data_IF_106768308686
#
_entry.id   IF_106768308686
#
_cell.length_a   1.000
_cell.length_b   1.000
_cell.length_c   1.000
_cell.angle_alpha   90.00
_cell.angle_beta   90.00
_cell.angle_gamma   90.00
#
_symmetry.space_group_name_H-M   'P 1'
#
loop_
_entity.id
_entity.type
_entity.pdbx_description
1 polymer ?
#
# COMPACT_ATOMS: atom_id res chain seq x y z
N UNK A 1 -36.76 -26.56 5.80
CA UNK A 1 -36.51 -25.79 4.22
C UNK A 1 -35.94 -24.43 4.53
N UNK A 2 -36.84 -23.62 5.16
CA UNK A 2 -36.61 -22.78 5.29
C UNK A 2 -34.78 -21.91 5.70
N UNK A 3 -34.33 -22.20 6.42
CA UNK A 3 -32.94 -22.10 7.24
C UNK A 3 -31.92 -22.06 5.94
N UNK A 4 -32.22 -22.95 5.29
CA UNK A 4 -30.93 -23.06 4.33
C UNK A 4 -31.00 -22.23 3.34
N UNK A 5 -32.28 -21.84 2.88
CA UNK A 5 -32.50 -21.00 1.46
C UNK A 5 -32.64 -19.20 1.91
N UNK A 6 -32.82 -19.18 3.29
CA UNK A 6 -32.38 -18.09 4.03
C UNK A 6 -31.30 -17.76 4.02
N UNK A 7 -30.67 -18.84 4.54
CA UNK A 7 -28.68 -18.51 4.17
C UNK A 7 -28.41 -18.30 2.98
N UNK A 8 -28.85 -19.21 2.41
CA UNK A 8 -28.46 -18.65 0.83
C UNK A 8 -28.77 -17.09 0.12
N UNK A 9 -29.65 -16.65 0.93
CA UNK A 9 -30.12 -15.61 0.21
C UNK A 9 -29.11 -14.74 1.13
N UNK A 10 -28.76 -14.66 2.31
CA UNK A 10 -28.30 -13.88 2.72
C UNK A 10 -26.75 -13.36 2.14
N UNK A 11 -26.03 -14.72 1.97
CA UNK A 11 -24.94 -14.99 1.25
C UNK A 11 -24.91 -14.25 -0.32
N UNK A 12 -26.15 -14.54 -1.21
CA UNK A 12 -26.17 -13.86 -2.70
C UNK A 12 -26.35 -12.13 -2.22
N UNK A 13 -27.00 -11.46 -1.52
CA UNK A 13 -27.19 -10.35 -1.05
C UNK A 13 -26.16 -10.06 -0.74
N UNK A 14 -25.14 -10.16 -0.14
CA UNK A 14 -24.19 -9.84 0.55
C UNK A 14 -22.51 -9.81 -0.43
N UNK A 15 -22.77 -10.88 -1.13
CA UNK A 15 -21.94 -10.81 -2.42
C UNK A 15 -21.98 -9.63 -3.65
N UNK A 16 -23.58 -8.95 -3.60
CA UNK A 16 -23.84 -8.21 -4.21
C UNK A 16 -23.59 -7.03 -4.24
N UNK A 17 -23.28 -6.34 -2.47
CA UNK A 17 -22.83 -5.77 -1.63
C UNK A 17 -21.66 -5.16 -2.04
N UNK A 18 -21.08 -6.27 -2.20
CA UNK A 18 -19.20 -6.40 -2.08
C UNK A 18 -18.75 -5.26 -3.29
N UNK A 19 -18.08 -4.37 -2.79
CA UNK A 19 -17.48 -3.21 -3.90
C UNK A 19 -16.68 -3.68 -4.98
N UNK A 20 -17.11 -2.70 -5.97
CA UNK A 20 -16.29 -3.13 -7.07
C UNK A 20 -14.98 -3.65 -7.53
N UNK A 21 -14.13 -2.92 -6.42
CA UNK A 21 -12.72 -3.33 -5.75
C UNK A 21 -12.50 -4.62 -5.56
N UNK A 22 -13.24 -5.65 -5.19
CA UNK A 22 -13.11 -6.64 -4.73
C UNK A 22 -13.08 -7.62 -5.39
N UNK A 23 -14.02 -7.02 -6.94
CA UNK A 23 -14.52 -7.37 -8.24
C UNK A 23 -13.51 -7.94 -9.10
N UNK A 24 -12.77 -6.47 -8.59
CA UNK A 24 -11.95 -6.95 -9.81
C UNK A 24 -9.90 -6.89 -9.82
N UNK A 25 -10.57 -6.75 -7.71
CA UNK A 25 -8.95 -7.78 -7.63
C UNK A 25 -9.27 -9.48 -7.82
N UNK A 26 -10.50 -10.10 -7.31
CA UNK A 26 -10.34 -11.15 -7.48
C UNK A 26 -11.30 -11.84 -8.60
N UNK A 27 -10.82 -11.89 -10.22
CA UNK A 27 -12.13 -11.76 -11.03
C UNK A 27 -12.00 -13.22 -11.47
N UNK A 28 -11.73 -14.11 -10.91
CA UNK A 28 -11.46 -15.73 -10.82
C UNK A 28 -13.01 -15.95 -10.00
N UNK A 29 -13.47 -15.66 -9.28
CA UNK A 29 -14.34 -15.73 -8.22
C UNK A 29 -15.66 -15.38 -8.54
N UNK A 30 -16.44 -16.82 -8.78
CA UNK A 30 -17.43 -17.27 -9.41
C UNK A 30 -18.92 -16.30 -8.97
N UNK A 31 -18.35 -14.88 -8.90
CA UNK A 31 -19.75 -13.44 -8.45
C UNK A 31 -20.66 -13.96 -9.73
N UNK A 32 -20.70 -14.37 -10.79
CA UNK A 32 -21.98 -14.75 -11.74
C UNK A 32 -22.83 -16.05 -10.67
N UNK A 33 -22.24 -16.80 -10.45
CA UNK A 33 -22.92 -17.68 -10.10
C UNK A 33 -23.55 -17.59 -8.53
N UNK A 34 -22.78 -16.79 -7.23
CA UNK A 34 -23.56 -15.85 -6.68
C UNK A 34 -24.28 -15.41 -6.76
N UNK A 35 -24.37 -14.41 -7.58
CA UNK A 35 -25.74 -14.00 -7.98
C UNK A 35 -26.70 -14.93 -8.96
N UNK A 36 -26.69 -15.93 -9.62
CA UNK A 36 -27.52 -16.38 -9.93
C UNK A 36 -28.18 -17.49 -8.81
N UNK A 37 -27.54 -18.10 -7.82
CA UNK A 37 -28.22 -18.57 -7.07
C UNK A 37 -29.27 -17.79 -5.75
N UNK A 38 -28.06 -16.37 -5.79
CA UNK A 38 -29.27 -15.31 -4.88
C UNK A 38 -30.76 -15.37 -6.02
N UNK A 39 -30.42 -15.04 -7.59
CA UNK A 39 -32.10 -14.59 -8.14
C UNK A 39 -32.74 -16.01 -7.89
N UNK A 40 -32.28 -17.04 -8.44
CA UNK A 40 -32.80 -18.33 -8.33
C UNK A 40 -33.94 -18.70 -7.00
N UNK A 41 -32.97 -18.24 -5.90
CA UNK A 41 -33.64 -18.64 -4.69
C UNK A 41 -34.78 -17.15 -4.21
N UNK A 42 -34.19 -15.70 -4.94
CA UNK A 42 -35.30 -14.76 -4.29
C UNK A 42 -36.53 -14.61 -5.34
N UNK A 43 -36.21 -15.29 -6.75
CA UNK A 43 -37.59 -15.35 -7.77
C UNK A 43 -37.88 -16.21 -8.08
N UNK A 44 -37.40 -17.23 -7.53
CA UNK A 44 -37.91 -18.68 -8.05
C UNK A 44 -38.24 -19.79 -7.21
N UNK A 45 -38.21 -18.89 -5.68
CA UNK A 45 -38.18 -19.64 -4.59
C UNK A 45 -39.94 -20.67 -4.43
N UNK A 46 -40.94 -20.29 -5.22
CA UNK A 46 -42.50 -20.79 -5.29
C UNK A 46 -41.70 -22.07 -6.62
N UNK A 47 -41.15 -21.74 -7.43
CA UNK A 47 -41.04 -23.00 -8.53
C UNK A 47 -39.62 -23.70 -8.52
N UNK A 48 -38.41 -23.40 -7.60
CA UNK A 48 -37.41 -23.82 -7.53
C UNK A 48 -37.44 -25.46 -7.23
N UNK A 49 -37.27 -26.82 -8.00
CA UNK A 49 -37.33 -27.68 -7.67
C UNK A 49 -36.29 -28.06 -6.23
N UNK A 50 -36.75 -28.34 -5.40
CA UNK A 50 -35.73 -28.94 -4.22
C UNK A 50 -34.67 -29.92 -4.49
N UNK A 51 -34.33 -30.57 -5.76
CA UNK A 51 -33.02 -31.37 -6.05
C UNK A 51 -32.16 -29.89 -6.82
N UNK A 52 -32.55 -28.91 -7.14
CA UNK A 52 -31.60 -27.72 -7.93
C UNK A 52 -31.34 -26.82 -6.89
N UNK A 53 -31.68 -26.54 -5.40
CA UNK A 53 -31.37 -25.80 -4.24
C UNK A 53 -30.27 -26.63 -3.33
N UNK A 54 -30.75 -27.99 -3.55
CA UNK A 54 -29.92 -28.81 -3.35
C UNK A 54 -28.77 -29.24 -3.98
N UNK A 55 -28.81 -29.10 -4.79
CA UNK A 55 -27.13 -28.98 -5.95
C UNK A 55 -26.48 -27.90 -5.83
N UNK A 56 -26.91 -26.99 -5.81
CA UNK A 56 -26.29 -25.78 -6.17
C UNK A 56 -25.81 -25.85 -4.71
N UNK A 57 -26.24 -25.83 -3.01
CA UNK A 57 -26.46 -25.96 -1.67
C UNK A 57 -24.72 -26.45 -1.73
N UNK A 58 -24.68 -27.92 -2.85
CA UNK A 58 -23.77 -28.87 -2.41
C UNK A 58 -22.52 -28.31 -3.35
N UNK A 59 -22.65 -28.00 -4.18
CA UNK A 59 -21.89 -27.74 -5.30
C UNK A 59 -21.12 -26.67 -5.09
N UNK A 60 -22.06 -25.71 -5.31
CA UNK A 60 -21.26 -23.94 -5.16
C UNK A 60 -21.03 -23.51 -3.94
N UNK A 61 -21.47 -24.06 -2.95
CA UNK A 61 -20.82 -23.34 -1.67
C UNK A 61 -19.86 -23.90 -0.94
N UNK A 62 -19.03 -25.20 -1.50
CA UNK A 62 -17.33 -25.41 -1.08
C UNK A 62 -16.78 -24.73 -1.64
N UNK A 63 -16.95 -24.32 -3.40
CA UNK A 63 -15.91 -23.48 -4.09
C UNK A 63 -16.12 -22.23 -3.83
N UNK A 64 -17.59 -21.20 -3.07
CA UNK A 64 -17.31 -20.18 -2.84
C UNK A 64 -16.73 -20.17 -1.15
N UNK A 65 -16.78 -20.97 -0.29
CA UNK A 65 -16.09 -21.30 0.67
C UNK A 65 -14.65 -21.03 0.74
N UNK A 66 -14.16 -21.82 -0.10
CA UNK A 66 -12.74 -21.85 -0.57
C UNK A 66 -12.13 -20.25 -1.40
N UNK A 67 -12.97 -19.57 -1.49
CA UNK A 67 -12.97 -18.19 -2.32
C UNK A 67 -12.69 -17.47 -1.23
N UNK A 68 -13.58 -17.45 -0.22
CA UNK A 68 -14.05 -16.84 0.90
C UNK A 68 -12.56 -16.77 1.86
N UNK A 69 -12.07 -18.21 1.91
CA UNK A 69 -11.46 -18.50 2.85
C UNK A 69 -9.77 -18.31 2.56
N UNK A 70 -9.72 -17.89 1.01
CA UNK A 70 -8.51 -17.48 0.30
C UNK A 70 -8.39 -15.56 0.29
N UNK A 71 -9.66 -15.13 0.43
CA UNK A 71 -9.84 -13.46 0.27
C UNK A 71 -9.35 -13.51 2.14
N UNK A 72 -9.75 -14.50 2.67
CA UNK A 72 -9.96 -13.93 3.94
C UNK A 72 -8.71 -14.02 4.69
N UNK A 73 -7.50 -14.44 4.06
CA UNK A 73 -6.51 -15.17 3.96
C UNK A 73 -5.47 -13.80 4.03
N UNK A 74 -5.67 -13.59 2.56
CA UNK A 74 -4.95 -12.39 1.62
C UNK A 74 -5.20 -11.26 2.66
N UNK A 75 -6.65 -11.13 3.11
CA UNK A 75 -7.42 -9.60 3.88
C UNK A 75 -5.85 -9.61 4.97
N UNK A 76 -6.06 -11.11 6.17
CA UNK A 76 -5.39 -10.86 7.40
C UNK A 76 -3.95 -10.64 6.60
N UNK A 77 -3.28 -10.68 5.89
CA UNK A 77 -1.88 -10.90 5.43
C UNK A 77 -1.71 -9.24 5.16
N UNK A 78 -2.62 -9.10 4.35
CA UNK A 78 -2.01 -6.94 4.10
C UNK A 78 -2.73 -6.78 5.68
N UNK A 79 -3.55 -7.10 6.52
CA UNK A 79 -3.83 -6.30 7.63
C UNK A 79 -2.47 -6.71 8.59
N UNK A 80 -1.93 -7.72 8.74
CA UNK A 80 -0.57 -7.96 9.34
C UNK A 80 0.50 -7.45 9.09
N UNK A 81 0.58 -6.82 7.77
CA UNK A 81 1.91 -6.19 7.39
C UNK A 81 1.38 -4.62 7.09
N UNK A 82 0.32 -4.21 7.46
CA UNK A 82 0.22 -2.77 7.00
C UNK A 82 0.09 -1.62 8.69
N UNK A 83 0.37 -0.49 7.79
CA UNK A 83 -0.03 0.37 8.73
C UNK A 83 -0.86 1.16 8.67
N UNK A 84 -1.43 1.95 10.06
CA UNK A 84 -2.66 2.66 9.57
C UNK A 84 -3.21 3.64 10.41
N UNK A 85 -3.66 4.89 9.02
CA UNK A 85 -3.44 6.39 9.76
C UNK A 85 -4.77 6.97 9.56
N UNK A 86 -5.03 8.05 10.22
CA UNK A 86 -7.02 8.25 9.79
C UNK A 86 -7.27 8.47 8.14
N UNK A 87 -6.64 8.32 7.67
CA UNK A 87 -6.44 8.89 5.92
C UNK A 87 -6.06 7.68 4.97
N UNK A 88 -5.01 7.87 6.16
CA UNK A 88 -4.21 6.76 4.78
C UNK A 88 -4.15 4.81 5.24
N UNK A 89 -3.63 4.11 4.19
CA UNK A 89 -3.41 2.55 4.42
C UNK A 89 -1.75 2.71 3.92
N UNK A 90 -0.89 2.14 4.71
CA UNK A 90 0.52 1.93 4.25
C UNK A 90 0.66 0.48 3.91
N UNK A 91 0.60 0.14 3.22
CA UNK A 91 0.81 -1.42 2.71
C UNK A 91 1.73 -2.04 2.20
N UNK A 92 1.75 -3.18 2.10
CA UNK A 92 3.04 -4.00 1.14
C UNK A 92 2.63 -3.26 -0.20
N UNK A 93 3.40 -3.51 -1.05
CA UNK A 93 3.00 -3.27 -2.58
C UNK A 93 2.38 -4.62 -3.24
N UNK A 94 1.65 -4.43 -4.32
CA UNK A 94 0.93 -5.69 -4.93
C UNK A 94 1.60 -5.37 -6.60
N UNK A 95 1.66 -6.46 -7.36
CA UNK A 95 1.90 -6.84 -8.79
C UNK A 95 0.54 -5.91 -9.57
N UNK A 96 -0.66 -5.73 -8.55
CA UNK A 96 -1.88 -5.16 -9.64
C UNK A 96 -1.19 -3.67 -9.17
N UNK A 97 -0.62 -2.74 -8.87
CA UNK A 97 -0.19 -2.05 -8.22
C UNK A 97 0.62 -0.84 -9.29
N UNK A 98 0.72 -1.85 -10.56
CA UNK A 98 1.59 -1.38 -11.68
C UNK A 98 1.25 -0.46 -12.73
N UNK A 99 0.12 -0.37 -12.84
CA UNK A 99 -0.71 0.96 -13.64
C UNK A 99 -0.73 1.88 -12.60
N UNK A 100 -0.92 1.96 -11.35
CA UNK A 100 -1.07 3.25 -10.75
C UNK A 100 0.48 3.86 -10.40
N UNK A 101 1.32 3.23 -10.50
CA UNK A 101 3.10 2.66 -9.90
C UNK A 101 3.40 4.20 -11.04
N UNK A 102 3.03 3.51 -12.33
CA UNK A 102 3.23 4.18 -13.59
C UNK A 102 2.40 5.40 -13.71
N UNK A 103 1.59 5.85 -13.51
CA UNK A 103 0.80 6.95 -13.64
C UNK A 103 1.53 7.97 -12.92
N UNK A 104 2.18 7.43 -11.52
CA UNK A 104 2.93 8.71 -10.81
C UNK A 104 4.64 8.71 -11.16
N UNK A 105 4.68 7.70 -11.36
CA UNK A 105 6.16 7.63 -11.69
C UNK A 105 6.78 7.89 -12.85
N UNK A 106 5.75 8.21 -13.93
CA UNK A 106 6.16 8.69 -15.09
C UNK A 106 6.39 10.29 -15.16
N UNK A 107 5.83 11.08 -13.61
CA UNK A 107 6.70 12.42 -14.09
C UNK A 107 7.70 12.95 -13.83
N UNK A 108 8.44 13.26 -14.83
CA UNK A 108 10.01 14.20 -14.11
C UNK A 108 9.59 14.36 -13.02
N UNK A 109 8.90 15.58 -12.24
CA UNK A 109 9.29 15.87 -11.28
C UNK A 109 9.79 15.20 -9.86
N UNK A 110 9.09 13.85 -10.20
CA UNK A 110 9.05 13.16 -9.13
C UNK A 110 10.58 12.33 -9.10
N UNK A 111 10.82 11.87 -10.31
CA UNK A 111 12.04 10.89 -10.87
C UNK A 111 13.20 12.31 -10.37
N UNK A 112 13.22 13.20 -10.32
CA UNK A 112 14.50 14.26 -10.22
C UNK A 112 14.61 14.12 -8.47
N UNK A 113 13.69 14.27 -7.96
CA UNK A 113 13.47 14.49 -6.60
C UNK A 113 13.40 13.48 -5.82
N UNK A 114 13.61 12.40 -6.18
CA UNK A 114 13.70 11.23 -5.76
C UNK A 114 15.09 9.94 -6.19
N UNK A 115 15.41 10.77 -7.18
CA UNK A 115 16.77 10.21 -7.74
C UNK A 115 16.93 9.24 -8.73
N UNK A 116 15.29 8.64 -9.17
CA UNK A 116 15.47 8.21 -10.62
C UNK A 116 15.08 8.81 -11.71
N UNK A 117 15.08 7.98 -12.68
CA UNK A 117 14.45 8.19 -14.34
C UNK A 117 12.81 7.62 -14.10
N UNK A 118 12.51 8.95 -14.53
CA UNK A 118 10.97 8.70 -15.37
C UNK A 118 10.58 7.32 -15.67
N UNK A 119 9.76 6.57 -15.19
CA UNK A 119 9.12 5.41 -15.88
C UNK A 119 8.91 5.47 -16.90
N UNK A 120 9.18 4.45 -18.59
CA UNK A 120 8.61 5.58 -19.87
C UNK A 120 7.68 4.46 -19.92
N UNK A 121 7.39 3.43 -19.68
CA UNK A 121 6.17 2.28 -19.60
C UNK A 121 5.95 1.57 -18.18
N UNK A 122 4.83 0.93 -18.52
CA UNK A 122 4.52 -0.09 -17.57
C UNK A 122 5.61 -1.03 -17.02
N UNK A 123 6.46 -1.39 -17.79
CA UNK A 123 7.25 -2.60 -17.65
C UNK A 123 8.20 -2.27 -16.56
N UNK A 124 8.97 -0.90 -16.30
CA UNK A 124 9.54 -0.16 -15.97
C UNK A 124 9.08 0.00 -14.12
N UNK A 125 7.29 -0.09 -14.38
CA UNK A 125 6.53 -0.15 -12.90
C UNK A 125 6.86 -0.97 -12.40
N UNK A 126 6.57 -2.45 -13.07
CA UNK A 126 6.80 -3.76 -12.66
C UNK A 126 8.05 -4.34 -12.14
N UNK A 127 9.22 -3.94 -13.08
CA UNK A 127 10.58 -4.31 -12.45
C UNK A 127 10.69 -3.31 -11.14
N UNK A 128 10.53 -2.41 -11.16
CA UNK A 128 10.57 -1.46 -9.36
C UNK A 128 9.54 -2.04 -8.60
N UNK A 129 8.43 -2.73 -8.69
CA UNK A 129 7.62 -3.28 -7.92
C UNK A 129 8.16 -4.83 -7.58
N UNK A 130 8.69 -4.97 -8.32
CA UNK A 130 9.43 -6.98 -8.18
C UNK A 130 10.68 -6.43 -6.99
N UNK A 131 11.12 -5.20 -6.97
CA UNK A 131 12.12 -5.04 -5.73
C UNK A 131 11.65 -4.36 -4.57
N UNK A 132 10.22 -3.70 -4.74
CA UNK A 132 9.61 -3.39 -3.46
C UNK A 132 8.96 -4.32 -2.23
N UNK A 133 8.37 -5.69 -3.61
CA UNK A 133 8.07 -6.42 -3.03
C UNK A 133 8.98 -7.88 -2.26
N UNK A 134 10.02 -7.23 -2.28
CA UNK A 134 11.02 -8.14 -1.33
C UNK A 134 11.99 -7.24 -0.45
N UNK A 135 11.59 -5.60 -0.55
CA UNK A 135 11.69 -5.18 0.55
C UNK A 135 10.68 -4.78 1.86
N UNK A 136 11.15 -5.40 2.68
CA UNK A 136 10.04 -5.55 4.12
C UNK A 136 9.31 -4.32 4.03
N UNK A 137 10.32 -3.40 4.60
CA UNK A 137 9.66 -2.07 4.85
C UNK A 137 9.40 -0.80 4.49
N UNK A 138 9.02 -1.36 3.03
CA UNK A 138 8.29 -0.64 1.68
C UNK A 138 7.20 -0.58 1.44
N UNK A 139 6.05 0.45 1.68
CA UNK A 139 4.84 0.47 1.58
C UNK A 139 4.42 1.07 0.54
N UNK A 140 3.45 0.75 -0.09
CA UNK A 140 2.15 1.91 -0.86
C UNK A 140 1.60 2.39 0.28
N UNK A 141 1.48 3.99 -0.07
CA UNK A 141 0.26 4.64 0.55
C UNK A 141 -0.69 4.92 -0.18
N UNK A 142 -2.04 4.43 0.57
CA UNK A 142 -3.29 4.41 -0.30
C UNK A 142 -4.23 4.99 0.63
N UNK A 143 -5.38 6.13 0.36
CA UNK A 143 -6.30 6.23 0.35
C UNK A 143 -7.33 5.81 0.69
N UNK A 144 -7.58 5.37 1.97
CA UNK A 144 -8.51 4.47 2.54
C UNK A 144 -10.12 4.76 1.97
N UNK A 145 -10.27 5.99 1.57
CA UNK A 145 -11.69 6.43 0.90
C UNK A 145 -11.70 5.56 -0.03
N UNK A 146 -10.76 5.72 -1.03
CA UNK A 146 -10.81 5.03 -2.42
C UNK A 146 -10.04 3.76 -3.12
N UNK A 147 -9.17 3.19 -2.23
CA UNK A 147 -8.01 1.89 -2.24
C UNK A 147 -7.04 2.87 -3.51
N UNK A 148 -6.76 3.64 -3.96
CA UNK A 148 -5.71 4.38 -4.52
C UNK A 148 -4.37 4.69 -4.29
N UNK A 149 -3.37 4.05 -4.89
CA UNK A 149 -2.33 4.44 -4.03
C UNK A 149 -1.76 6.06 -4.78
N UNK A 150 -1.48 6.69 -3.61
CA UNK A 150 -0.93 8.04 -3.66
C UNK A 150 0.66 8.67 -3.84
N UNK A 151 1.12 7.10 -3.73
CA UNK A 151 2.95 7.51 -3.08
C UNK A 151 3.47 6.14 -2.77
N UNK A 152 4.76 6.24 -2.18
CA UNK A 152 5.20 5.54 -1.66
C UNK A 152 6.19 5.95 0.15
N UNK A 153 6.46 5.21 0.66
CA UNK A 153 6.88 5.04 1.84
C UNK A 153 7.56 4.11 2.30
N UNK A 154 8.84 4.03 3.29
CA UNK A 154 9.64 3.06 3.54
C UNK A 154 10.64 3.29 4.62
N UNK A 155 11.41 2.20 4.91
CA UNK A 155 12.63 2.49 5.88
C UNK A 155 13.38 1.08 5.48
N UNK A 156 14.75 2.09 4.61
CA UNK A 156 15.50 1.05 4.42
C UNK A 156 16.79 0.68 5.50
N UNK A 157 17.16 -0.35 5.48
CA UNK A 157 17.59 -0.79 6.39
C UNK A 157 19.29 -1.47 6.09
N UNK A 158 19.61 -1.25 4.93
CA UNK A 158 20.91 -1.33 4.20
C UNK A 158 21.03 -0.04 3.49
N UNK A 159 21.21 1.41 3.76
CA UNK A 159 21.24 2.37 3.45
C UNK A 159 22.76 2.65 3.14
N UNK A 160 23.48 3.28 2.90
CA UNK A 160 24.85 3.98 3.03
C UNK A 160 25.06 4.94 3.87
N UNK A 161 23.84 5.51 4.80
CA UNK A 161 23.83 6.04 6.21
C UNK A 161 23.87 5.27 6.88
N UNK A 162 23.63 4.24 7.03
CA UNK A 162 23.29 3.08 8.41
C UNK A 162 24.56 2.74 8.54
N UNK A 163 25.38 3.17 9.95
CA UNK A 163 25.88 2.96 10.69
C UNK A 163 26.09 1.45 11.80
N UNK A 164 24.24 1.58 12.03
CA UNK A 164 24.77 0.43 13.30
C UNK A 164 23.53 -0.47 12.95
N UNK A 165 23.28 -1.56 13.71
CA UNK A 165 22.02 -2.34 13.26
C UNK A 165 20.71 -1.87 13.68
N UNK A 166 20.98 -0.76 14.94
CA UNK A 166 19.78 -0.18 15.09
C UNK A 166 19.76 1.12 14.32
N UNK A 167 19.60 1.65 13.08
CA UNK A 167 19.19 2.38 12.54
C UNK A 167 19.00 2.25 11.01
N UNK A 168 17.77 3.24 10.37
CA UNK A 168 17.39 3.14 9.48
C UNK A 168 17.40 4.33 8.80
N UNK A 169 17.12 4.19 7.42
CA UNK A 169 16.76 5.46 6.29
C UNK A 169 15.19 5.41 6.11
N UNK A 170 14.58 6.91 6.14
CA UNK A 170 13.31 6.98 5.57
C UNK A 170 13.31 7.81 4.72
N UNK A 171 13.05 6.70 3.16
CA UNK A 171 12.31 7.63 1.74
C UNK A 171 11.12 7.65 1.89
N UNK A 172 10.37 8.50 0.95
CA UNK A 172 9.20 8.65 0.85
C UNK A 172 9.49 9.76 -0.23
N UNK A 173 7.64 9.57 -1.37
CA UNK A 173 7.71 10.17 -2.32
C UNK A 173 5.94 10.41 -2.58
N UNK A 174 5.53 11.71 -2.81
CA UNK A 174 3.71 11.48 -3.02
C UNK A 174 3.43 11.77 -4.57
N UNK A 175 3.04 11.06 -5.21
CA UNK A 175 2.38 11.41 -6.71
C UNK A 175 2.12 13.15 -6.93
N UNK A 176 2.49 13.97 -7.70
CA UNK A 176 2.01 15.34 -8.06
C UNK A 176 0.90 15.52 -7.49
N UNK A 177 -0.37 14.98 -8.56
CA UNK A 177 -1.58 15.21 -7.99
C UNK A 177 -2.08 15.67 -6.31
N UNK A 178 -1.77 14.57 -5.51
CA UNK A 178 -1.59 14.57 -4.10
C UNK A 178 -0.98 14.55 -3.27
N UNK A 179 0.23 15.80 -4.20
CA UNK A 179 0.89 16.46 -2.97
C UNK A 179 0.29 18.14 -2.42
N UNK A 180 0.34 18.63 -1.28
CA UNK A 180 0.03 19.29 -0.33
C UNK A 180 -1.21 19.33 0.33
N UNK A 181 -1.58 17.62 -0.05
CA UNK A 181 -2.62 17.25 1.37
C UNK A 181 -2.34 16.78 2.51
N UNK A 182 -1.30 16.73 2.98
CA UNK A 182 -0.69 16.06 4.36
C UNK A 182 -0.30 15.38 4.16
N UNK A 183 -0.30 13.76 3.56
CA UNK A 183 -0.72 12.54 3.03
C UNK A 183 1.01 11.91 3.63
N UNK A 184 1.99 12.92 3.31
CA UNK A 184 3.56 12.88 3.32
C UNK A 184 3.98 13.21 4.74
N UNK A 185 3.25 14.18 5.38
CA UNK A 185 3.59 13.88 6.46
C UNK A 185 2.65 13.16 7.70
N UNK A 186 1.52 12.37 7.02
CA UNK A 186 0.58 11.69 8.15
C UNK A 186 1.37 10.30 8.16
N UNK A 187 1.64 9.89 6.80
CA UNK A 187 2.09 8.55 6.44
C UNK A 187 3.75 8.35 7.11
N UNK A 188 4.47 9.48 7.45
CA UNK A 188 6.03 9.82 7.97
C UNK A 188 5.78 9.86 9.71
N UNK A 189 4.71 10.27 9.90
CA UNK A 189 4.43 10.02 11.49
C UNK A 189 4.23 8.53 11.95
N UNK A 190 3.67 7.74 11.16
CA UNK A 190 3.11 6.92 11.71
C UNK A 190 4.41 5.76 11.44
N UNK A 191 4.99 5.81 9.72
CA UNK A 191 5.91 4.90 10.04
C UNK A 191 7.34 5.23 10.69
N UNK A 192 6.97 6.20 11.42
CA UNK A 192 8.39 6.82 12.62
C UNK A 192 8.34 5.93 13.85
N UNK A 193 6.69 6.07 14.32
CA UNK A 193 6.09 5.80 15.23
C UNK A 193 6.39 3.79 15.28
N UNK A 194 5.90 3.20 13.91
CA UNK A 194 6.67 1.80 13.96
C UNK A 194 7.91 1.55 13.55
N UNK A 195 8.78 2.31 13.27
CA UNK A 195 10.53 2.25 13.06
C UNK A 195 10.52 2.15 14.94
N UNK A 196 10.45 2.73 16.11
CA UNK A 196 10.66 3.37 17.38
C UNK A 196 10.23 2.19 17.91
N UNK A 197 8.78 2.07 18.10
CA UNK A 197 7.81 1.04 18.72
C UNK A 197 7.98 -0.25 18.94
N UNK A 198 8.33 -0.56 17.51
CA UNK A 198 7.58 -1.32 16.96
C UNK A 198 8.69 -2.24 16.32
N UNK A 199 9.80 -1.98 15.42
CA UNK A 199 10.71 -2.32 15.36
C UNK A 199 12.06 -1.94 16.42
N UNK A 200 11.94 -1.21 17.14
CA UNK A 200 13.24 -1.00 18.30
C UNK A 200 14.59 -0.36 17.44
N UNK A 201 13.96 0.14 16.58
CA UNK A 201 15.16 1.44 15.73
C UNK A 201 15.86 2.32 16.52
N UNK A 202 16.54 2.81 16.72
CA UNK A 202 17.13 3.73 17.80
C UNK A 202 17.22 5.43 17.04
N UNK A 203 17.68 5.46 15.52
CA UNK A 203 17.98 6.41 14.64
C UNK A 203 17.24 6.11 13.52
N UNK A 204 16.99 7.27 13.36
CA UNK A 204 16.25 7.19 11.56
C UNK A 204 16.98 8.23 10.98
N UNK A 205 17.72 7.72 10.05
CA UNK A 205 18.36 8.73 8.90
C UNK A 205 17.05 9.30 7.92
N UNK A 206 17.05 10.71 7.10
CA UNK A 206 16.80 10.98 6.21
C UNK A 206 17.40 11.60 5.39
N UNK A 207 17.18 11.90 3.70
CA UNK A 207 18.17 12.80 2.85
C UNK A 207 17.44 13.57 1.97
N UNK A 208 17.69 14.74 2.08
CA UNK A 208 16.91 15.42 0.38
C UNK A 208 18.48 15.96 -0.18
N UNK A 209 17.66 16.51 -1.08
CA UNK A 209 18.54 17.19 -2.26
C UNK A 209 18.35 18.42 -1.85
N UNK A 210 19.35 19.74 -1.37
CA UNK A 210 19.87 21.23 -1.24
C UNK A 210 18.43 21.98 -1.20
N UNK A 211 17.65 21.98 -2.65
CA UNK A 211 16.88 22.76 -3.51
C UNK A 211 15.40 22.18 -3.22
N UNK A 212 15.35 20.97 -2.44
CA UNK A 212 14.16 19.84 -2.00
C UNK A 212 13.59 20.80 -1.27
N UNK A 213 13.12 22.09 -1.22
CA UNK A 213 12.40 22.74 0.01
C UNK A 213 11.20 22.06 0.53
N UNK A 214 10.42 21.31 -0.24
CA UNK A 214 9.21 20.93 0.36
C UNK A 214 9.86 19.61 1.14
N UNK A 215 9.98 18.94 0.90
CA UNK A 215 11.38 17.76 1.62
C UNK A 215 11.51 18.49 2.89
N UNK A 216 12.59 19.24 3.29
CA UNK A 216 12.96 19.95 3.96
C UNK A 216 12.19 20.30 4.81
N UNK A 217 11.19 21.21 4.65
CA UNK A 217 10.30 21.48 6.13
C UNK A 217 9.19 20.73 5.93
N UNK A 218 9.08 18.83 5.34
CA UNK A 218 8.43 17.74 5.65
C UNK A 218 9.09 17.36 6.95
N UNK A 219 10.32 17.00 6.59
CA UNK A 219 11.29 16.85 7.63
C UNK A 219 11.68 17.43 8.94
N UNK A 220 12.02 19.09 8.91
CA UNK A 220 11.67 20.07 10.09
C UNK A 220 10.40 20.00 10.68
N UNK A 221 9.15 20.09 10.30
CA UNK A 221 7.81 19.33 10.86
C UNK A 221 7.84 17.92 11.97
N UNK A 222 8.23 17.21 11.11
CA UNK A 222 8.98 15.68 11.90
C UNK A 222 9.90 16.00 12.80
N UNK A 223 10.58 16.53 12.80
CA UNK A 223 11.33 16.64 13.79
C UNK A 223 13.17 16.34 14.19
N UNK A 224 13.41 16.13 12.39
CA UNK A 224 14.67 15.43 12.11
C UNK A 224 15.74 16.61 12.38
N UNK A 225 17.35 17.04 12.97
CA UNK A 225 17.64 17.22 13.15
C UNK A 225 18.99 17.59 11.70
N UNK A 226 19.51 18.61 11.14
CA UNK A 226 20.40 18.60 10.21
C UNK A 226 21.61 17.96 11.32
N UNK A 227 22.05 17.18 10.17
CA UNK A 227 23.94 16.66 10.59
C UNK A 227 24.84 16.92 9.86
N UNK A 228 24.69 16.72 8.35
CA UNK A 228 25.71 17.22 7.08
C UNK A 228 25.07 17.32 6.15
N UNK A 229 26.31 17.98 4.95
CA UNK A 229 26.31 17.87 3.60
C UNK A 229 26.93 17.09 2.97
N UNK A 230 26.03 16.11 2.15
CA UNK A 230 26.96 14.90 1.56
C UNK A 230 26.67 15.14 -0.16
N UNK A 231 27.76 14.72 -0.85
CA UNK A 231 27.45 14.97 -2.34
C UNK A 231 27.24 13.48 -2.82
N UNK A 232 26.00 13.69 -3.48
CA UNK A 232 25.39 12.48 -4.24
C UNK A 232 25.39 12.26 -5.54
N UNK A 233 26.02 11.40 -6.68
CA UNK A 233 25.77 11.43 -7.64
C UNK A 233 24.12 11.37 -7.98
N UNK A 234 23.43 11.91 -9.09
CA UNK A 234 22.28 12.03 -9.44
C UNK A 234 22.44 10.22 -10.25
N UNK A 235 21.50 9.34 -10.06
CA UNK A 235 21.39 8.12 -10.45
C UNK A 235 21.09 8.65 -12.28
N UNK A 236 20.29 9.25 -12.58
CA UNK A 236 19.73 9.53 -13.79
C UNK A 236 20.94 10.50 -14.86
N UNK A 237 22.16 11.48 -13.84
CA UNK A 237 22.90 12.25 -14.73
C UNK A 237 24.23 12.31 -13.72
N UNK A 238 24.81 10.92 -13.72
CA UNK A 238 26.23 10.91 -12.56
C UNK A 238 27.18 11.51 -13.00
N UNK A 239 27.13 12.66 -13.98
CA UNK A 239 28.21 13.39 -14.30
C UNK A 239 28.01 14.42 -13.41
N UNK A 240 26.84 15.12 -12.86
CA UNK A 240 26.29 15.66 -11.73
C UNK A 240 25.71 15.56 -10.36
N UNK A 241 26.90 16.08 -9.87
CA UNK A 241 26.46 16.01 -8.01
C UNK A 241 25.72 17.10 -7.28
N UNK A 242 25.08 16.54 -6.79
CA UNK A 242 23.92 17.30 -6.12
C UNK A 242 24.43 17.07 -4.70
N UNK A 243 24.35 18.17 -3.79
CA UNK A 243 24.25 18.49 -2.54
C UNK A 243 23.03 18.40 -1.95
N UNK A 244 23.11 17.18 -1.21
CA UNK A 244 22.12 16.24 0.09
C UNK A 244 22.86 16.76 1.16
N UNK A 245 21.29 17.26 2.26
CA UNK A 245 21.27 17.69 3.17
C UNK A 245 20.86 16.44 3.95
N UNK A 246 21.48 15.71 4.93
CA UNK A 246 21.99 14.78 5.44
C UNK A 246 21.43 14.96 7.17
N UNK A 247 19.89 14.43 7.53
CA UNK A 247 19.34 15.19 8.79
C UNK A 247 19.32 13.45 9.36
N UNK A 248 19.10 13.29 10.60
CA UNK A 248 18.49 12.12 12.17
C UNK A 248 17.45 12.70 12.47
N UNK A 249 17.24 11.96 13.23
CA UNK A 249 16.22 12.26 14.18
C UNK A 249 15.91 11.08 15.17
N UNK A 250 16.43 10.97 16.41
CA UNK A 250 16.52 9.89 17.40
C UNK A 250 15.33 9.64 18.03
N UNK A 251 15.18 8.19 18.81
CA UNK A 251 13.95 7.78 19.88
C UNK A 251 13.73 8.78 20.61
N UNK A 252 14.82 9.19 20.90
CA UNK A 252 14.87 10.14 22.38
C UNK A 252 13.91 11.42 22.15
N UNK A 253 14.51 12.22 20.77
CA UNK A 253 14.10 12.96 20.47
C UNK A 253 12.45 13.13 20.46
N UNK A 254 11.94 12.47 19.49
CA UNK A 254 10.68 11.92 18.95
C UNK A 254 9.67 12.18 20.12
N UNK A 255 10.19 11.20 21.11
CA UNK A 255 9.59 10.84 22.62
C UNK A 255 9.28 11.96 23.49
N UNK A 256 10.25 12.57 23.34
CA UNK A 256 10.05 14.54 23.97
C UNK A 256 9.26 15.52 23.45
N UNK A 257 8.52 15.09 22.17
CA UNK A 257 7.59 16.10 21.64
C UNK A 257 6.00 15.24 22.21
#
# INVERSE_FOLDING_TARGET
MGAVSFGLIQIGERMVKLEQLLRDKYPELPWSQARKMRNIIVHDYENANQKTIYDTAINDLEVLEGCFLRIKDDIKHISENSLFTNRLLLRPWDETDADELFELAKEPEIGFWCGWEPHKDIRDSLFVLHNFLEAKETYAICLKETGRVVGSIGLLLDSVLIKNPNECELGFWVGKPYQRNGYAFEAAKEIIRHAFDDLDIGLIWCSHYEDNIKSKGLQEKLGFSFCYIDEKEMFSKPEMKHKCCVNSLSKEKWKSK
#
